data_IF_926353432745
#
_entry.id   IF_926353432745
#
_cell.length_a   1.000
_cell.length_b   1.000
_cell.length_c   1.000
_cell.angle_alpha   90.00
_cell.angle_beta   90.00
_cell.angle_gamma   90.00
#
_symmetry.space_group_name_H-M   'P 1'
#
loop_
_entity.id
_entity.type
_entity.pdbx_description
1 polymer ?
#
# COMPACT_ATOMS: atom_id res chain seq x y z
N UNK A 1 7.17 -24.22 10.98
CA UNK A 1 6.97 -23.08 11.30
C UNK A 1 8.35 -22.01 11.56
N UNK A 2 8.54 -21.42 11.45
CA UNK A 2 9.60 -20.21 11.39
C UNK A 2 8.79 -18.59 11.89
N UNK A 3 9.63 -17.90 12.33
CA UNK A 3 8.41 -16.49 12.61
C UNK A 3 8.56 -15.47 12.02
N UNK A 4 8.48 -16.38 10.82
CA UNK A 4 8.42 -15.04 9.69
C UNK A 4 7.50 -15.56 8.26
N UNK A 5 6.57 -16.40 9.22
CA UNK A 5 5.45 -17.28 7.96
C UNK A 5 4.14 -16.34 8.36
N UNK A 6 3.79 -15.66 7.38
CA UNK A 6 2.55 -14.89 7.13
C UNK A 6 0.85 -16.16 7.09
N UNK A 7 1.08 -17.18 6.48
CA UNK A 7 0.47 -18.32 6.67
C UNK A 7 0.79 -19.45 7.82
N UNK A 8 0.18 -19.58 8.65
CA UNK A 8 0.04 -20.29 9.74
C UNK A 8 0.16 -21.76 9.27
N UNK A 9 -0.46 -22.00 8.25
CA UNK A 9 -0.59 -23.61 8.14
C UNK A 9 0.42 -23.80 6.80
N UNK A 10 0.91 -23.29 6.25
CA UNK A 10 1.77 -23.29 5.26
C UNK A 10 3.13 -23.43 5.97
N UNK A 11 4.18 -24.98 5.44
CA UNK A 11 5.31 -24.68 5.90
C UNK A 11 6.39 -24.08 5.50
N UNK A 12 7.05 -23.07 5.67
CA UNK A 12 8.29 -22.56 4.72
C UNK A 12 8.63 -21.19 5.54
N UNK A 13 9.05 -20.70 4.75
CA UNK A 13 9.78 -19.23 4.96
C UNK A 13 8.53 -18.05 4.22
N UNK A 14 7.64 -17.37 4.13
CA UNK A 14 6.16 -16.88 3.38
C UNK A 14 6.52 -15.79 4.45
N UNK A 15 7.25 -14.57 3.62
CA UNK A 15 7.30 -13.60 3.82
C UNK A 15 6.63 -12.57 3.59
N UNK A 16 5.49 -11.46 4.40
CA UNK A 16 5.14 -10.38 4.63
C UNK A 16 5.76 -9.64 3.76
N UNK A 17 5.26 -8.88 2.23
CA UNK A 17 5.49 -7.48 1.55
C UNK A 17 4.63 -6.44 2.24
N UNK A 18 4.77 -5.70 2.53
CA UNK A 18 3.92 -4.65 2.85
C UNK A 18 3.96 -3.64 1.54
N UNK A 19 3.32 -3.40 0.73
CA UNK A 19 3.34 -2.71 -0.64
C UNK A 19 2.66 -1.21 -0.55
N UNK A 20 1.63 -1.21 0.12
CA UNK A 20 0.58 0.01 1.06
C UNK A 20 0.35 0.15 2.55
N UNK A 21 0.04 1.09 3.19
CA UNK A 21 -0.67 1.52 4.19
C UNK A 21 -1.46 2.60 4.18
N UNK A 22 -2.53 2.41 4.86
CA UNK A 22 -3.75 3.56 4.82
C UNK A 22 -3.59 4.04 5.63
N UNK A 23 -4.04 5.01 6.65
CA UNK A 23 -4.34 5.84 7.68
C UNK A 23 -5.84 6.08 7.68
N UNK A 24 -6.98 5.84 8.74
CA UNK A 24 -8.13 6.27 8.42
C UNK A 24 -8.54 7.68 9.77
N UNK A 25 -10.40 8.16 9.60
CA UNK A 25 -10.31 8.98 10.79
C UNK A 25 -10.23 10.84 10.08
N UNK A 26 -10.14 11.06 8.80
CA UNK A 26 -9.96 12.52 8.18
C UNK A 26 -10.94 12.59 7.48
N UNK A 27 -12.22 12.04 7.99
CA UNK A 27 -13.36 12.67 7.17
C UNK A 27 -13.91 14.23 7.70
N UNK A 28 -14.09 14.80 6.34
CA UNK A 28 -14.51 15.74 6.85
C UNK A 28 -13.51 16.99 6.90
N UNK A 29 -12.27 16.39 6.81
CA UNK A 29 -10.88 17.23 7.36
C UNK A 29 -9.91 17.53 6.56
N UNK A 30 -9.01 18.49 6.74
CA UNK A 30 -8.28 19.09 5.42
C UNK A 30 -7.20 18.33 6.34
N UNK A 31 -6.01 17.85 5.48
CA UNK A 31 -4.90 17.46 5.33
C UNK A 31 -4.12 17.57 4.51
N UNK A 32 -3.02 17.83 5.46
CA UNK A 32 -1.27 17.80 4.86
C UNK A 32 -0.98 16.42 5.15
N UNK A 33 0.21 15.77 3.90
CA UNK A 33 0.43 14.15 4.09
C UNK A 33 1.68 14.55 3.45
N UNK A 34 2.87 13.83 3.64
CA UNK A 34 4.03 13.76 3.81
C UNK A 34 5.11 12.78 3.92
N UNK A 35 5.91 12.18 3.74
CA UNK A 35 6.96 11.29 3.73
C UNK A 35 8.36 11.70 3.85
N UNK A 36 9.33 11.05 4.43
CA UNK A 36 10.48 11.33 4.51
C UNK A 36 11.42 10.21 4.38
N UNK A 37 12.55 10.48 3.54
CA UNK A 37 12.92 9.48 2.82
C UNK A 37 14.40 9.09 3.58
N UNK A 38 14.93 8.31 3.79
CA UNK A 38 16.55 8.28 4.84
C UNK A 38 17.22 7.88 3.58
N UNK A 39 18.51 8.54 3.68
CA UNK A 39 19.32 8.49 2.18
C UNK A 39 20.43 7.00 2.62
N UNK A 40 19.68 6.37 3.11
CA UNK A 40 20.65 5.01 3.03
C UNK A 40 19.54 4.02 2.29
N UNK A 41 20.39 3.14 1.63
CA UNK A 41 19.65 2.00 0.47
C UNK A 41 19.14 0.86 1.47
N UNK A 42 18.37 1.48 2.15
CA UNK A 42 17.59 0.21 2.82
C UNK A 42 16.67 0.64 2.81
N UNK A 43 15.61 1.83 2.65
CA UNK A 43 14.42 2.38 2.83
C UNK A 43 14.38 2.13 1.71
N UNK A 44 12.97 1.78 1.04
CA UNK A 44 12.42 1.96 -0.31
C UNK A 44 11.24 3.15 -0.31
N UNK A 45 11.35 4.01 -1.53
CA UNK A 45 10.31 5.39 -1.56
C UNK A 45 9.02 5.19 -1.67
N UNK A 46 8.59 6.11 -1.01
CA UNK A 46 6.78 6.21 -1.10
C UNK A 46 6.69 6.63 -2.38
N UNK A 47 6.10 5.63 -3.25
CA UNK A 47 6.05 5.88 -4.61
C UNK A 47 4.58 6.87 -4.58
N UNK A 48 3.57 6.78 -4.26
CA UNK A 48 2.68 7.38 -4.15
C UNK A 48 1.70 7.65 -2.82
N UNK A 49 0.50 8.70 -2.86
CA UNK A 49 0.42 8.73 -1.83
C UNK A 49 -1.02 10.34 -2.29
N UNK A 50 -2.18 9.72 -1.47
CA UNK A 50 -3.53 9.70 -1.93
C UNK A 50 -4.03 9.92 -1.26
N UNK A 51 -5.77 10.18 -1.59
CA UNK A 51 -7.03 9.95 -0.53
C UNK A 51 -8.10 9.12 -1.19
N UNK A 52 -7.59 7.90 -0.55
CA UNK A 52 -8.63 6.74 -1.06
C UNK A 52 -8.43 5.45 -0.05
N UNK A 53 -9.22 4.29 -0.12
CA UNK A 53 -8.81 3.08 0.88
C UNK A 53 -8.77 1.86 0.00
N UNK A 54 -8.37 2.60 -1.32
CA UNK A 54 -7.50 0.97 -2.30
C UNK A 54 -6.49 1.16 -2.78
N UNK A 55 -5.72 0.09 -2.40
CA UNK A 55 -4.69 0.26 -3.03
C UNK A 55 -4.46 -0.39 -4.63
N UNK A 56 -4.49 0.47 -5.79
CA UNK A 56 -4.17 -0.75 -7.03
C UNK A 56 -2.69 -1.27 -7.00
N UNK A 57 -3.25 -2.30 -7.73
CA UNK A 57 -1.58 -2.64 -8.38
C UNK A 57 -1.00 -2.07 -9.12
N UNK A 58 0.75 -1.73 -8.82
CA UNK A 58 1.34 -1.12 -9.72
C UNK A 58 2.45 -2.55 -10.13
N UNK A 59 2.98 -2.53 -11.44
CA UNK A 59 3.47 -3.34 -12.03
C UNK A 59 5.23 -2.36 -12.87
N UNK A 60 5.82 -2.57 -12.86
CA UNK A 60 6.90 -2.06 -13.12
C UNK A 60 7.36 -2.55 -14.78
N UNK A 61 7.68 -1.95 -16.12
CA UNK A 61 8.44 -2.78 -17.19
C UNK A 61 9.79 -3.51 -16.84
N UNK A 62 9.69 -4.88 -16.88
CA UNK A 62 10.81 -5.67 -16.77
C UNK A 62 12.09 -5.27 -17.43
N UNK A 63 11.79 -4.02 -18.97
CA UNK A 63 12.59 -3.74 -19.71
C UNK A 63 13.52 -2.18 -19.07
N UNK A 64 12.55 -1.65 -18.09
CA UNK A 64 13.09 -0.54 -17.61
C UNK A 64 14.11 -0.89 -16.81
N UNK A 65 15.39 -0.80 -16.56
CA UNK A 65 15.97 -0.72 -15.39
C UNK A 65 16.46 0.12 -14.55
N UNK A 66 15.39 1.33 -14.67
CA UNK A 66 15.18 2.24 -13.73
C UNK A 66 13.86 2.24 -12.86
N UNK A 67 12.90 0.90 -13.28
CA UNK A 67 11.75 0.79 -12.49
C UNK A 67 10.79 1.83 -12.94
N UNK A 68 10.61 2.36 -12.97
CA UNK A 68 9.86 4.16 -13.09
C UNK A 68 8.88 3.67 -14.07
N UNK A 69 8.76 3.26 -15.32
CA UNK A 69 7.92 2.79 -16.72
C UNK A 69 6.71 1.73 -16.01
N UNK A 70 5.74 1.77 -16.16
CA UNK A 70 4.66 0.86 -15.32
C UNK A 70 4.44 -0.16 -16.78
N UNK A 71 4.39 -1.10 -16.88
CA UNK A 71 3.98 -2.32 -17.38
C UNK A 71 3.09 -2.02 -18.38
N UNK A 72 2.95 -2.53 -19.50
CA UNK A 72 1.45 -2.64 -20.22
C UNK A 72 0.48 -2.92 -19.51
N UNK A 73 -0.33 -1.47 -19.60
CA UNK A 73 -2.02 -2.03 -18.96
C UNK A 73 -2.02 -1.28 -17.59
N UNK A 74 -0.59 -1.48 -16.82
CA UNK A 74 -0.34 -0.38 -15.31
C UNK A 74 -0.40 1.37 -15.48
N UNK A 75 -0.42 2.48 -14.28
CA UNK A 75 -0.87 3.41 -14.62
C UNK A 75 0.22 3.63 -13.01
N UNK A 76 0.94 4.72 -13.57
CA UNK A 76 1.77 5.71 -12.48
C UNK A 76 0.43 5.95 -11.16
N UNK A 77 -0.45 6.78 -11.61
CA UNK A 77 -1.71 7.26 -10.91
C UNK A 77 -2.75 6.43 -11.17
N UNK A 78 -3.42 5.97 -9.93
CA UNK A 78 -4.81 4.83 -9.95
C UNK A 78 -5.93 5.61 -10.94
N UNK A 79 -6.56 5.52 -11.64
CA UNK A 79 -7.51 6.15 -12.76
C UNK A 79 -8.58 6.26 -11.67
N UNK A 80 -9.85 7.31 -11.78
CA UNK A 80 -11.13 7.84 -11.01
C UNK A 80 -12.49 6.98 -12.24
N UNK A 81 -11.54 7.10 -12.91
CA UNK A 81 -12.93 6.35 -14.15
C UNK A 81 -11.90 5.39 -14.98
N UNK A 82 -12.95 4.22 -14.88
CA UNK A 82 -14.03 4.04 -15.01
C UNK A 82 -15.01 3.51 -13.66
N UNK A 83 -16.14 3.73 -13.27
CA UNK A 83 -16.48 3.25 -12.41
C UNK A 83 -15.24 3.12 -11.23
N UNK A 84 -14.79 3.60 -10.24
CA UNK A 84 -13.67 3.22 -9.43
C UNK A 84 -13.91 2.01 -8.14
N UNK A 85 -13.18 1.42 -8.24
CA UNK A 85 -13.08 0.06 -6.95
C UNK A 85 -13.09 0.45 -5.33
N UNK A 86 -13.73 -0.04 -5.31
CA UNK A 86 -14.04 0.32 -3.39
C UNK A 86 -13.79 -0.69 -2.21
N UNK A 87 -12.99 -1.88 -3.03
CA UNK A 87 -12.58 -3.21 -2.36
C UNK A 87 -11.10 -2.59 -2.09
N UNK A 88 -10.07 -2.79 -1.02
CA UNK A 88 -9.10 -2.36 -0.17
C UNK A 88 -7.60 -2.90 -1.01
N UNK A 89 -7.73 -3.92 -2.10
CA UNK A 89 -7.06 -3.90 -3.48
C UNK A 89 -7.82 -4.60 -4.60
N UNK A 90 -7.59 -3.11 -5.61
CA UNK A 90 -7.59 -3.79 -7.03
C UNK A 90 -6.37 -4.14 -8.00
N UNK A 91 -6.64 -4.85 -9.10
CA UNK A 91 -5.73 -5.55 -9.70
C UNK A 91 -5.73 -6.74 -10.64
N UNK A 92 -5.01 -7.34 -11.06
CA UNK A 92 -4.66 -8.66 -11.16
C UNK A 92 -4.34 -9.84 -9.98
N UNK A 93 -4.65 -10.67 -9.72
CA UNK A 93 -4.27 -11.75 -8.49
C UNK A 93 -3.74 -13.11 -9.42
N UNK A 94 -2.77 -12.40 -10.55
CA UNK A 94 -2.24 -13.74 -11.25
C UNK A 94 -0.54 -13.28 -11.30
N UNK A 95 0.09 -14.48 -11.42
CA UNK A 95 1.04 -14.71 -11.55
C UNK A 95 1.43 -15.96 -12.56
N UNK A 96 1.78 -16.12 -13.94
CA UNK A 96 2.33 -14.83 -14.83
C UNK A 96 0.91 -14.09 -14.88
N UNK A 97 0.51 -12.40 -14.78
CA UNK A 97 -0.04 -11.44 -14.74
C UNK A 97 -0.20 -11.16 -15.96
N UNK A 98 -1.46 -11.38 -16.81
CA UNK A 98 -2.14 -10.14 -17.47
C UNK A 98 -2.15 -8.88 -17.46
N UNK A 99 -2.40 -7.85 -18.69
CA UNK A 99 -2.06 -6.81 -18.23
C UNK A 99 -4.12 -6.49 -18.14
N UNK A 100 -3.95 -5.35 -16.80
CA UNK A 100 -4.79 -4.87 -16.42
C UNK A 100 -6.18 -4.52 -16.68
N UNK A 101 -7.33 -4.66 -16.50
CA UNK A 101 -8.02 -3.21 -17.57
C UNK A 101 -8.23 -2.09 -16.71
N UNK A 102 -8.74 -1.01 -17.47
CA UNK A 102 -9.14 0.53 -16.78
C UNK A 102 -9.55 0.16 -15.39
N UNK A 103 -10.43 -0.79 -15.34
CA UNK A 103 -11.51 -0.79 -14.11
C UNK A 103 -10.71 -1.49 -13.12
N UNK A 104 -9.59 -2.41 -13.17
CA UNK A 104 -8.43 -2.72 -12.33
C UNK A 104 -7.36 -1.61 -11.63
N UNK A 105 -7.75 -0.83 -12.93
CA UNK A 105 -6.23 0.51 -12.43
C UNK A 105 -6.93 1.64 -11.93
N UNK A 106 -8.46 1.41 -11.36
CA UNK A 106 -9.35 2.69 -10.74
C UNK A 106 -9.11 2.59 -8.83
N UNK A 107 -9.46 3.18 -8.58
CA UNK A 107 -9.95 3.82 -7.23
C UNK A 107 -11.07 4.79 -6.78
N UNK A 108 -11.57 4.61 -5.85
CA UNK A 108 -12.52 5.26 -5.34
C UNK A 108 -11.66 6.44 -4.00
N UNK A 109 -11.72 7.45 -4.92
CA UNK A 109 -11.57 8.88 -3.81
C UNK A 109 -12.40 8.66 -2.44
N UNK A 110 -12.23 8.63 -1.37
CA UNK A 110 -12.48 8.60 -0.07
C UNK A 110 -11.50 9.66 0.78
N UNK A 111 -12.37 10.66 0.91
CA UNK A 111 -11.81 12.03 2.23
C UNK A 111 -11.53 11.13 3.70
N UNK A 112 -11.82 10.13 4.07
CA UNK A 112 -11.99 9.31 5.13
C UNK A 112 -10.39 8.68 5.53
N UNK A 113 -9.60 8.89 4.26
CA UNK A 113 -8.24 7.83 4.21
C UNK A 113 -7.25 8.60 3.73
N UNK A 114 -5.78 8.65 4.24
CA UNK A 114 -4.57 8.66 3.12
C UNK A 114 -3.46 7.63 3.09
N UNK A 115 -3.24 6.81 1.88
CA UNK A 115 -3.19 5.87 1.71
C UNK A 115 -1.64 6.26 1.02
N UNK A 116 -0.70 5.29 1.15
CA UNK A 116 0.78 5.52 1.01
C UNK A 116 0.95 4.25 0.30
N UNK A 117 1.38 3.97 -0.71
CA UNK A 117 2.02 3.01 -1.85
C UNK A 117 3.72 3.12 -1.14
N UNK A 118 3.91 2.03 -0.55
CA UNK A 118 5.33 2.07 -0.14
C UNK A 118 6.15 0.51 -0.87
N UNK A 119 7.40 0.15 -0.12
CA UNK A 119 7.62 -1.38 0.12
C UNK A 119 8.64 -1.70 0.91
N UNK A 120 8.15 -2.43 1.75
CA UNK A 120 8.80 -2.62 3.11
C UNK A 120 8.48 -4.39 3.33
N UNK A 121 10.05 -5.00 3.17
CA UNK A 121 9.87 -6.21 3.65
C UNK A 121 10.88 -6.57 3.95
N UNK A 122 11.39 -7.79 4.23
CA UNK A 122 12.55 -8.49 5.57
C UNK A 122 13.22 -8.83 4.21
N UNK A 123 12.74 -9.54 3.48
CA UNK A 123 12.92 -10.75 2.35
C UNK A 123 11.74 -10.92 1.63
N UNK A 124 11.68 -10.23 -0.15
CA UNK A 124 10.41 -10.96 -0.63
C UNK A 124 10.89 -12.16 -1.53
N UNK A 125 9.74 -12.53 -2.87
CA UNK A 125 9.85 -13.72 -3.36
C UNK A 125 10.87 -13.56 -4.19
N UNK A 126 11.62 -12.74 -4.56
CA UNK A 126 13.23 -12.39 -5.48
C UNK A 126 14.08 -11.99 -5.12
N UNK A 127 14.22 -12.33 -3.81
CA UNK A 127 15.26 -12.02 -2.99
C UNK A 127 16.10 -10.77 -2.32
N UNK A 128 15.19 -9.56 -2.74
CA UNK A 128 15.06 -8.24 -2.72
C UNK A 128 15.03 -8.20 -1.02
N UNK A 129 15.61 -7.16 -0.43
CA UNK A 129 15.14 -6.68 1.03
C UNK A 129 15.43 -4.89 1.68
N UNK A 130 13.83 -4.32 1.86
CA UNK A 130 13.53 -3.32 2.11
C UNK A 130 13.19 -3.38 3.21
N UNK A 131 14.30 -3.87 4.86
CA UNK A 131 13.58 -3.88 6.01
C UNK A 131 13.19 -2.59 6.80
N UNK A 132 13.80 -1.74 6.50
CA UNK A 132 13.06 -0.25 6.92
C UNK A 132 11.79 0.31 5.65
N UNK A 133 10.66 0.74 6.66
CA UNK A 133 9.98 1.58 6.35
C UNK A 133 10.22 2.97 5.95
N UNK A 134 9.84 3.70 4.93
CA UNK A 134 10.30 5.04 4.99
C UNK A 134 8.79 5.66 6.28
N UNK A 135 9.32 7.21 6.71
CA UNK A 135 8.50 7.62 7.55
C UNK A 135 7.47 8.48 7.07
N UNK A 136 5.90 7.72 7.01
CA UNK A 136 4.91 8.67 6.91
C UNK A 136 4.52 9.41 7.66
N UNK A 137 4.34 10.95 7.04
CA UNK A 137 3.44 11.82 8.19
C UNK A 137 1.78 12.36 7.72
N UNK A 138 0.90 12.54 8.52
CA UNK A 138 -0.34 13.07 8.25
C UNK A 138 -0.25 14.15 9.49
N UNK A 139 -0.54 15.60 8.88
CA UNK A 139 -1.21 16.44 9.32
C UNK A 139 -2.26 16.75 9.14
N UNK A 140 -3.51 16.89 10.25
CA UNK A 140 -4.71 17.69 10.54
C UNK A 140 -5.16 18.52 11.57
N UNK A 141 -6.24 18.98 11.75
CA UNK A 141 -6.50 19.82 12.95
C UNK A 141 -7.25 18.74 13.84
N UNK A 142 -7.20 19.03 15.40
CA UNK A 142 -7.68 18.41 16.40
C UNK A 142 -8.82 19.26 16.81
N UNK A 143 -9.92 18.34 17.14
CA UNK A 143 -10.95 19.00 17.92
C UNK A 143 -10.60 18.46 19.41
N UNK A 144 -9.81 17.50 19.28
CA UNK A 144 -9.59 17.45 21.21
C UNK A 144 -8.26 16.78 21.62
N UNK A 145 -7.57 16.83 22.61
CA UNK A 145 -6.02 16.38 22.90
C UNK A 145 -6.29 14.99 23.49
N UNK A 146 -7.43 14.23 23.31
CA UNK A 146 -7.49 12.90 24.50
C UNK A 146 -7.58 12.09 22.87
N UNK A 147 -6.66 11.30 22.75
CA UNK A 147 -6.82 10.49 21.37
C UNK A 147 -7.55 9.14 21.80
N UNK A 148 -8.33 8.47 20.81
CA UNK A 148 -9.21 7.32 21.29
C UNK A 148 -8.24 6.18 20.13
N UNK A 149 -7.79 4.95 20.71
CA UNK A 149 -7.84 3.90 19.56
C UNK A 149 -9.02 3.45 19.57
N UNK A 150 -8.95 3.44 18.02
CA UNK A 150 -9.90 3.18 17.11
C UNK A 150 -9.37 1.98 15.95
N UNK A 151 -10.87 0.82 16.30
CA UNK A 151 -10.39 -0.24 15.35
C UNK A 151 -10.26 -0.29 13.99
N UNK A 152 -9.37 -0.68 13.13
CA UNK A 152 -9.24 -0.72 11.57
C UNK A 152 -8.86 1.19 11.08
N UNK A 153 -8.08 1.39 12.29
CA UNK A 153 -7.67 2.94 11.60
C UNK A 153 -6.48 3.14 10.98
N UNK A 154 -5.98 1.75 11.28
CA UNK A 154 -4.49 1.47 9.91
C UNK A 154 -4.75 -0.07 9.52
N UNK A 155 -4.95 0.12 8.13
CA UNK A 155 -4.82 -0.56 7.08
C UNK A 155 -3.19 -1.33 6.43
N UNK A 156 -2.79 -1.96 6.06
CA UNK A 156 -1.91 -3.06 5.80
C UNK A 156 -2.16 -3.87 4.87
N UNK A 157 -1.85 -3.74 3.04
CA UNK A 157 -1.95 -4.74 1.91
C UNK A 157 -0.54 -4.75 1.59
N UNK A 158 -0.52 -6.26 1.06
CA UNK A 158 0.14 -6.59 -0.11
C UNK A 158 -0.40 -6.24 -1.37
N UNK A 159 -0.27 -6.18 -2.49
CA UNK A 159 -0.98 -6.09 -3.56
C UNK A 159 -0.59 -7.01 -4.83
N UNK A 160 0.27 -8.33 -4.30
CA UNK A 160 0.79 -9.34 -5.07
C UNK A 160 2.00 -8.70 -6.01
N UNK A 161 2.89 -8.61 -5.75
CA UNK A 161 4.01 -8.87 -6.59
C UNK A 161 4.39 -9.73 -7.22
N UNK A 162 4.50 -10.43 -8.35
CA UNK A 162 4.90 -11.57 -8.79
C UNK A 162 3.97 -13.08 -8.10
N UNK A 163 4.18 -13.71 -7.26
CA UNK A 163 4.09 -15.47 -6.96
C UNK A 163 3.13 -14.48 -5.35
N UNK A 164 3.31 -13.76 -5.04
CA UNK A 164 2.60 -12.84 -3.61
C UNK A 164 1.32 -12.30 -3.86
N UNK A 165 0.51 -13.60 -3.13
CA UNK A 165 -1.16 -13.39 -2.92
C UNK A 165 -1.26 -11.81 -2.27
N UNK A 166 -2.91 -11.70 -2.68
CA UNK A 166 -3.26 -10.74 -2.07
C UNK A 166 -3.60 -10.44 -0.75
N UNK A 167 -3.02 -9.96 0.20
CA UNK A 167 -3.28 -9.69 1.90
C UNK A 167 -3.67 -8.69 2.09
N UNK A 168 -4.75 -8.19 2.89
CA UNK A 168 -4.91 -6.98 3.45
C UNK A 168 -5.42 -7.44 5.17
N UNK A 169 -4.93 -6.25 6.05
CA UNK A 169 -5.48 -6.43 7.41
C UNK A 169 -5.35 -5.06 8.10
N UNK A 170 -5.92 -5.05 9.03
CA UNK A 170 -6.00 -3.61 9.42
C UNK A 170 -5.76 -4.20 11.15
N UNK A 171 -5.24 -2.64 11.80
CA UNK A 171 -5.06 -2.80 13.25
C UNK A 171 -6.08 -1.56 13.67
N UNK A 172 -5.40 -1.59 15.29
CA UNK A 172 -6.20 -0.36 15.81
C UNK A 172 -5.13 0.84 15.71
N UNK A 173 -5.85 1.69 15.94
CA UNK A 173 -4.41 3.14 15.91
C UNK A 173 -5.24 4.06 16.61
N UNK A 174 -4.39 5.49 16.63
CA UNK A 174 -5.19 6.31 16.92
C UNK A 174 -5.55 7.34 15.95
N UNK A 175 -7.26 8.07 15.53
CA UNK A 175 -7.23 8.14 14.87
C UNK A 175 -7.57 9.95 15.12
N UNK A 176 -7.45 11.04 14.43
CA UNK A 176 -7.54 12.37 14.68
C UNK A 176 -9.01 12.41 15.66
N UNK A 177 -8.95 13.25 16.19
CA UNK A 177 -10.25 13.80 16.88
C UNK A 177 -10.11 15.25 16.92
#
# INVERSE_FOLDING_TARGET
MTNTDYDLNTAGSQYLEVNDFVRAGFSGRTVNAGYFVNNSNQEDVVSRMGRTNVSVQHRADASDATGQTPASGYVAQPLTTPTPASTPINGVNAWPGSAPSASQQSAALDGNYVDFTIDANYLDDDRSKTPSSPYTYVKTSCSSSTHTATAGALTFRQTGQEQAPWISFSISGFVPN
#
